data_IF_352436247655
#
_entry.id   IF_352436247655
#
_cell.length_a   1.000
_cell.length_b   1.000
_cell.length_c   1.000
_cell.angle_alpha   90.00
_cell.angle_beta   90.00
_cell.angle_gamma   90.00
#
_symmetry.space_group_name_H-M   'P 1'
#
loop_
_entity.id
_entity.type
_entity.pdbx_description
1 polymer ?
#
# COMPACT_ATOMS: atom_id res chain seq x y z
N UNK A 1 -41.43 50.11 21.62
CA UNK A 1 -39.86 50.12 21.78
C UNK A 1 -40.33 48.80 22.11
N UNK A 2 -39.77 47.59 20.95
CA UNK A 2 -38.25 47.08 20.50
C UNK A 2 -38.14 46.32 22.02
N UNK A 3 -38.11 44.72 21.97
CA UNK A 3 -37.47 43.99 20.38
C UNK A 3 -37.65 42.31 20.87
N UNK A 4 -38.14 41.71 20.26
CA UNK A 4 -38.04 40.07 20.12
C UNK A 4 -36.87 39.97 19.76
N UNK A 5 -36.39 38.66 20.61
CA UNK A 5 -35.33 37.78 20.65
C UNK A 5 -35.92 36.60 19.88
N UNK A 6 -35.90 36.88 18.20
CA UNK A 6 -35.64 35.43 17.06
C UNK A 6 -34.26 34.76 17.33
N UNK A 7 -34.20 33.68 18.30
CA UNK A 7 -32.81 32.83 17.77
C UNK A 7 -33.22 32.00 16.45
N UNK A 8 -32.02 32.69 15.58
CA UNK A 8 -31.77 32.18 14.22
C UNK A 8 -30.41 31.67 14.00
N UNK A 9 -30.51 30.28 14.76
CA UNK A 9 -29.25 29.66 14.48
C UNK A 9 -29.74 29.13 12.36
N UNK A 10 -29.13 29.64 12.06
CA UNK A 10 -28.12 29.75 10.73
C UNK A 10 -27.01 30.42 10.69
N UNK A 11 -25.81 29.78 10.39
CA UNK A 11 -24.46 30.27 9.89
C UNK A 11 -24.59 29.11 8.84
N UNK A 12 -25.09 28.81 7.51
CA UNK A 12 -24.72 28.40 6.07
C UNK A 12 -23.44 29.49 6.05
N UNK A 13 -22.24 28.72 6.45
CA UNK A 13 -20.84 29.69 5.46
C UNK A 13 -21.04 29.29 4.25
N UNK A 14 -20.59 29.75 3.39
CA UNK A 14 -20.46 29.87 1.97
C UNK A 14 -19.66 28.38 1.59
N UNK A 15 -19.60 27.46 0.74
CA UNK A 15 -18.91 26.86 0.34
C UNK A 15 -17.91 26.90 -0.68
N UNK A 16 -16.36 26.88 0.40
CA UNK A 16 -15.23 27.18 -0.86
C UNK A 16 -15.20 25.77 -0.93
N UNK A 17 -15.13 25.28 -1.62
CA UNK A 17 -14.66 24.17 -2.86
C UNK A 17 -13.20 23.44 -2.07
N UNK A 18 -12.83 23.60 -0.68
CA UNK A 18 -11.76 23.13 0.25
C UNK A 18 -12.24 21.57 0.18
N UNK A 19 -11.12 21.01 -0.06
CA UNK A 19 -10.74 19.42 0.41
C UNK A 19 -11.60 19.32 1.83
N UNK A 20 -12.67 18.18 1.84
CA UNK A 20 -13.42 17.60 2.94
C UNK A 20 -12.18 16.92 3.64
N UNK A 21 -11.97 17.72 4.55
CA UNK A 21 -10.46 17.38 5.66
C UNK A 21 -11.50 15.96 6.40
N UNK A 22 -11.32 14.78 6.13
CA UNK A 22 -12.01 13.67 7.02
C UNK A 22 -11.59 14.06 8.49
N UNK A 23 -12.86 13.83 9.26
CA UNK A 23 -12.27 13.52 10.99
C UNK A 23 -11.46 12.81 11.07
N UNK A 24 -10.65 12.74 12.22
CA UNK A 24 -9.75 11.11 12.52
C UNK A 24 -10.42 10.07 12.52
N UNK A 25 -11.46 10.06 13.29
CA UNK A 25 -12.38 8.50 13.52
C UNK A 25 -12.94 8.11 11.88
N UNK A 26 -13.64 9.10 11.33
CA UNK A 26 -13.46 8.64 9.53
C UNK A 26 -12.37 8.10 9.35
N UNK A 27 -10.85 8.91 9.20
CA UNK A 27 -10.12 8.71 8.71
C UNK A 27 -9.50 6.91 9.72
N UNK A 28 -9.89 6.67 10.75
CA UNK A 28 -9.16 5.39 11.46
C UNK A 28 -10.75 4.31 10.87
N UNK A 29 -11.92 4.49 10.63
CA UNK A 29 -13.13 3.56 10.17
C UNK A 29 -12.64 3.44 8.70
N UNK A 30 -12.10 4.38 8.00
CA UNK A 30 -11.59 3.94 6.03
C UNK A 30 -10.07 3.16 6.27
N UNK A 31 -9.03 3.29 6.90
CA UNK A 31 -8.25 2.31 7.25
C UNK A 31 -8.85 0.77 7.86
N UNK A 32 -9.50 0.68 9.22
CA UNK A 32 -9.66 -0.57 9.33
C UNK A 32 -11.05 -1.09 8.63
N UNK A 33 -11.47 -0.55 7.65
CA UNK A 33 -11.97 -1.12 6.33
C UNK A 33 -11.48 -1.85 5.11
N UNK A 34 -10.26 -0.75 5.11
CA UNK A 34 -9.48 -1.34 4.36
C UNK A 34 -8.80 -2.52 4.78
N UNK A 35 -7.82 -2.53 5.39
CA UNK A 35 -7.16 -3.11 6.32
C UNK A 35 -8.08 -4.48 6.72
N UNK A 36 -9.45 -4.77 6.90
CA UNK A 36 -10.71 -5.98 6.89
C UNK A 36 -10.82 -6.44 5.67
N UNK A 37 -11.18 -5.15 4.55
CA UNK A 37 -10.96 -6.09 3.01
C UNK A 37 -9.54 -6.92 2.55
N UNK A 38 -8.86 -6.26 2.41
CA UNK A 38 -6.84 -6.53 2.11
C UNK A 38 -7.60 -8.00 2.33
N UNK A 39 -7.10 -7.93 4.05
CA UNK A 39 -7.17 -9.40 5.21
C UNK A 39 -8.00 -10.33 4.22
N UNK A 40 -9.60 -9.85 4.08
CA UNK A 40 -10.25 -11.12 3.49
C UNK A 40 -10.20 -11.85 1.78
N UNK A 41 -9.35 -10.89 1.46
CA UNK A 41 -8.67 -11.19 -0.12
C UNK A 41 -7.96 -11.93 -0.31
N UNK A 42 -6.82 -12.16 1.08
CA UNK A 42 -5.44 -12.54 1.33
C UNK A 42 -6.08 -13.88 1.50
N UNK A 43 -6.99 -14.00 2.81
CA UNK A 43 -7.18 -15.24 3.10
C UNK A 43 -7.83 -16.53 2.58
N UNK A 44 -9.10 -15.35 1.76
CA UNK A 44 -9.51 -16.00 0.88
C UNK A 44 -9.35 -16.89 -0.33
N UNK A 45 -7.85 -16.70 -0.60
CA UNK A 45 -7.73 -17.34 -1.46
C UNK A 45 -7.77 -16.28 -3.36
N UNK A 46 -8.53 -15.24 -2.57
CA UNK A 46 -9.30 -14.69 -4.04
C UNK A 46 -8.48 -14.04 -5.00
N UNK A 47 -7.09 -13.15 -4.19
CA UNK A 47 -6.66 -12.15 -4.67
C UNK A 47 -5.82 -13.02 -6.49
N UNK A 48 -5.60 -12.60 -7.46
CA UNK A 48 -5.22 -12.89 -8.60
C UNK A 48 -4.05 -12.14 -8.78
N UNK A 49 -3.79 -10.97 -8.74
CA UNK A 49 -2.65 -10.35 -8.64
C UNK A 49 -2.58 -9.10 -7.61
N UNK A 50 -1.38 -9.21 -6.85
CA UNK A 50 -0.94 -7.93 -5.83
C UNK A 50 -1.54 -6.62 -5.94
N UNK A 51 -1.58 -6.35 -7.52
CA UNK A 51 -1.82 -5.05 -7.94
C UNK A 51 -3.66 -4.94 -7.60
N UNK A 52 -4.61 -5.69 -7.38
CA UNK A 52 -5.63 -5.72 -6.82
C UNK A 52 -6.07 -4.46 -5.30
N UNK A 53 -4.82 -5.13 -4.64
CA UNK A 53 -4.36 -4.20 -3.31
C UNK A 53 -3.81 -2.83 -3.18
N UNK A 54 -3.72 -2.54 -4.93
CA UNK A 54 -2.88 -1.54 -4.67
C UNK A 54 -4.64 0.28 -4.25
N UNK A 55 -5.74 -0.25 -4.68
CA UNK A 55 -6.15 1.04 -4.43
C UNK A 55 -7.18 0.67 -2.92
N UNK A 56 -6.80 -0.29 -2.71
CA UNK A 56 -7.03 -0.16 -0.99
C UNK A 56 -5.92 0.58 0.10
N UNK A 57 -4.73 0.25 -0.54
CA UNK A 57 -3.94 0.73 0.08
C UNK A 57 -4.00 2.48 -0.29
N UNK A 58 -4.24 3.01 0.98
CA UNK A 58 -4.52 4.62 1.21
C UNK A 58 -3.12 5.42 1.39
N UNK A 59 -2.79 6.61 1.33
CA UNK A 59 -2.20 7.45 1.63
C UNK A 59 -1.99 7.62 3.24
N UNK A 60 -3.45 7.17 4.24
CA UNK A 60 -3.28 7.15 5.34
C UNK A 60 -2.92 5.75 6.18
N UNK A 61 -2.99 4.77 5.51
CA UNK A 61 -2.03 3.75 5.71
C UNK A 61 -0.65 3.69 5.80
N UNK A 62 -0.50 4.32 4.63
CA UNK A 62 1.24 4.22 4.54
C UNK A 62 1.80 5.31 5.32
N UNK A 63 1.34 6.49 5.57
CA UNK A 63 1.84 6.95 6.83
C UNK A 63 1.36 6.61 8.17
N UNK A 64 0.47 5.60 8.98
CA UNK A 64 0.56 5.00 9.70
C UNK A 64 1.14 3.98 9.90
N UNK A 65 1.80 3.29 8.78
CA UNK A 65 2.49 2.61 8.38
C UNK A 65 3.97 3.29 8.62
N UNK A 66 4.39 4.25 8.51
CA UNK A 66 5.51 4.99 8.55
C UNK A 66 6.13 4.55 7.05
N UNK A 67 5.56 4.42 6.07
CA UNK A 67 6.21 4.36 4.78
C UNK A 67 5.48 4.93 3.28
N UNK A 68 7.15 5.33 2.69
CA UNK A 68 6.12 6.09 1.56
C UNK A 68 5.08 5.44 0.41
N UNK A 69 4.07 6.06 0.65
CA UNK A 69 2.72 5.47 -0.19
C UNK A 69 3.35 5.39 -1.57
N UNK A 70 3.61 5.92 -2.37
CA UNK A 70 4.38 5.74 -3.57
C UNK A 70 5.18 4.53 -3.87
N UNK A 71 6.56 4.81 -3.19
CA UNK A 71 7.45 3.21 -2.96
C UNK A 71 6.86 2.60 -2.72
N UNK A 72 5.79 2.53 -1.97
CA UNK A 72 5.42 1.18 -1.47
C UNK A 72 4.12 0.58 -2.68
N UNK A 73 2.90 1.68 -2.71
CA UNK A 73 1.99 0.98 -3.69
C UNK A 73 2.53 0.26 -4.94
N UNK A 74 3.87 0.94 -5.17
CA UNK A 74 4.82 0.61 -6.59
C UNK A 74 4.94 -0.94 -7.00
N UNK A 75 5.30 -1.34 -5.26
CA UNK A 75 5.69 -2.93 -5.02
C UNK A 75 4.35 -3.80 -4.95
N UNK A 76 3.07 -3.38 -5.43
CA UNK A 76 2.16 -4.52 -5.75
C UNK A 76 1.80 -4.24 -7.19
N UNK A 77 2.46 -3.20 -8.01
CA UNK A 77 2.48 -3.46 -9.19
C UNK A 77 3.48 -4.36 -10.09
N UNK A 78 4.99 -4.10 -9.25
CA UNK A 78 6.29 -5.28 -9.13
C UNK A 78 6.59 -6.46 -7.65
N UNK A 79 5.96 -7.01 -8.07
CA UNK A 79 5.97 -7.68 -6.95
C UNK A 79 7.69 -8.27 -6.57
N UNK A 80 8.22 -8.17 -7.33
CA UNK A 80 10.06 -8.98 -7.25
C UNK A 80 10.36 -7.11 -6.29
N UNK A 81 10.03 -5.85 -6.01
CA UNK A 81 10.75 -5.07 -5.25
C UNK A 81 9.99 -5.41 -4.02
N UNK A 82 9.53 -5.82 -3.71
CA UNK A 82 9.43 -6.57 -1.99
C UNK A 82 10.47 -6.95 -1.37
N UNK A 83 10.77 -5.97 -0.13
CA UNK A 83 11.39 -6.58 0.63
C UNK A 83 11.04 -7.61 1.71
N UNK A 84 11.67 -8.70 2.45
CA UNK A 84 10.75 -9.60 3.52
C UNK A 84 10.46 -8.60 4.78
N UNK A 85 11.51 -7.48 4.98
CA UNK A 85 10.86 -6.03 6.13
C UNK A 85 9.85 -5.83 5.74
N UNK A 86 9.30 -5.53 4.82
CA UNK A 86 7.92 -4.83 3.82
C UNK A 86 6.86 -5.84 4.53
N UNK A 87 7.10 -6.90 3.79
CA UNK A 87 5.86 -8.17 3.70
C UNK A 87 5.47 -8.41 5.21
N UNK A 88 6.56 -8.35 5.99
CA UNK A 88 6.79 -9.28 7.86
C UNK A 88 5.30 -7.88 8.06
N UNK A 89 6.04 -6.07 7.55
CA UNK A 89 5.58 -4.80 8.11
C UNK A 89 3.53 -4.62 7.64
N UNK A 90 3.59 -5.08 6.10
CA UNK A 90 2.12 -5.37 5.94
C UNK A 90 1.14 -6.14 6.60
N UNK A 91 1.90 -7.55 6.74
CA UNK A 91 1.15 -8.71 7.41
C UNK A 91 1.13 -8.35 8.37
N UNK A 92 1.69 -7.79 9.21
CA UNK A 92 1.60 -7.45 10.65
C UNK A 92 0.77 -6.38 11.24
N UNK A 93 0.58 -5.58 10.06
CA UNK A 93 -0.30 -4.08 9.96
C UNK A 93 -1.86 -4.60 9.50
N UNK A 94 -1.97 -5.49 8.80
CA UNK A 94 -3.06 -5.69 8.01
C UNK A 94 -3.61 -6.81 9.07
N UNK A 95 -2.88 -7.97 10.14
CA UNK A 95 -3.25 -8.92 10.85
C UNK A 95 -3.28 -10.29 9.88
N UNK A 96 -2.53 -10.25 9.32
CA UNK A 96 -2.73 -11.34 8.35
C UNK A 96 -0.94 -12.07 8.45
N UNK A 97 -1.21 -13.51 8.63
CA UNK A 97 0.37 -14.02 8.19
C UNK A 97 1.59 -13.83 6.99
N UNK A 98 2.62 -13.00 7.01
CA UNK A 98 3.30 -12.90 6.43
C UNK A 98 3.67 -14.28 5.35
N UNK A 99 3.37 -15.34 5.53
CA UNK A 99 3.69 -15.78 5.01
C UNK A 99 2.99 -16.42 3.67
N UNK A 100 1.74 -16.08 3.74
CA UNK A 100 0.72 -16.12 2.88
C UNK A 100 1.13 -14.86 1.73
N UNK A 101 1.30 -13.55 2.31
CA UNK A 101 1.62 -12.86 1.12
C UNK A 101 2.81 -13.16 0.79
N UNK A 102 3.94 -13.47 0.84
CA UNK A 102 5.66 -14.42 0.50
C UNK A 102 4.46 -15.66 -0.58
N UNK A 103 3.91 -16.39 0.22
CA UNK A 103 3.29 -17.39 -1.44
C UNK A 103 2.39 -16.81 -2.51
N UNK A 104 1.57 -15.84 -1.75
CA UNK A 104 1.44 -14.84 -3.23
C UNK A 104 2.01 -14.42 -3.92
N UNK A 105 3.49 -13.34 -3.61
CA UNK A 105 4.37 -13.08 -3.98
C UNK A 105 4.80 -13.76 -5.44
N UNK A 106 5.43 -14.84 -4.46
CA UNK A 106 6.00 -16.41 -4.88
C UNK A 106 5.19 -16.86 -6.60
N UNK A 107 3.68 -16.37 -6.05
CA UNK A 107 3.01 -17.21 -7.09
C UNK A 107 3.04 -16.57 -8.47
N UNK A 108 2.49 -15.25 -7.99
CA UNK A 108 2.66 -13.89 -9.21
C UNK A 108 3.89 -14.10 -10.28
N UNK A 109 5.30 -13.75 -9.77
CA UNK A 109 6.57 -14.24 -10.05
C UNK A 109 6.98 -15.58 -10.89
N UNK A 110 6.31 -16.30 -10.21
CA UNK A 110 6.57 -17.24 -11.00
C UNK A 110 5.53 -17.72 -12.11
N UNK A 111 3.68 -17.01 -12.58
CA UNK A 111 3.81 -17.29 -13.58
C UNK A 111 3.84 -16.12 -14.39
N UNK A 112 4.16 -14.64 -14.30
CA UNK A 112 4.73 -14.11 -15.16
C UNK A 112 5.99 -14.13 -15.64
N UNK A 113 5.83 -14.42 -17.08
CA UNK A 113 7.08 -14.58 -17.75
C UNK A 113 8.40 -13.51 -17.36
N UNK A 114 7.58 -12.27 -18.03
CA UNK A 114 8.09 -11.17 -17.72
C UNK A 114 8.99 -10.65 -16.36
N UNK A 115 8.06 -10.98 -15.13
CA UNK A 115 8.84 -10.86 -13.58
C UNK A 115 10.05 -11.84 -13.99
N UNK A 116 10.26 -13.34 -13.98
CA UNK A 116 10.83 -13.95 -14.00
C UNK A 116 12.21 -13.68 -15.04
N UNK A 117 11.98 -13.05 -16.20
CA UNK A 117 13.03 -12.70 -17.37
C UNK A 117 13.71 -11.51 -16.44
N UNK A 118 13.36 -10.86 -15.36
CA UNK A 118 14.15 -9.47 -15.01
C UNK A 118 14.91 -10.26 -13.83
N UNK A 119 14.50 -11.67 -13.51
CA UNK A 119 15.56 -11.85 -12.29
C UNK A 119 16.55 -12.38 -12.62
N UNK A 120 16.24 -13.23 -13.78
CA UNK A 120 17.80 -13.94 -14.88
C UNK A 120 18.39 -12.96 -15.28
N UNK A 121 18.33 -12.01 -15.40
CA UNK A 121 19.67 -10.79 -16.18
C UNK A 121 20.82 -11.11 -15.43
N UNK A 122 21.69 -12.07 -14.97
CA UNK A 122 22.72 -12.34 -14.62
C UNK A 122 23.76 -11.72 -15.54
N UNK A 123 25.09 -10.67 -14.83
CA UNK A 123 26.07 -10.80 -15.83
C UNK A 123 26.95 -12.24 -15.18
N UNK A 124 27.61 -12.31 -17.12
CA UNK A 124 28.23 -13.82 -17.10
C UNK A 124 30.22 -13.38 -16.29
N UNK A 125 30.45 -14.49 -15.96
CA UNK A 125 32.15 -14.16 -15.46
C UNK A 125 32.80 -13.17 -15.62
N UNK A 126 32.90 -13.52 -17.68
CA UNK A 126 33.60 -12.85 -18.75
C UNK A 126 33.32 -11.28 -18.89
N UNK A 127 32.20 -11.06 -18.54
CA UNK A 127 31.69 -9.22 -18.37
C UNK A 127 32.15 -8.80 -16.81
N UNK A 128 32.74 -9.91 -16.06
CA UNK A 128 33.13 -9.11 -14.78
C UNK A 128 34.78 -8.19 -14.57
N UNK A 129 34.49 -6.68 -15.11
CA UNK A 129 35.85 -6.17 -15.02
C UNK A 129 36.73 -6.90 -13.71
N UNK A 130 37.71 -7.41 -13.93
CA UNK A 130 39.17 -7.92 -13.35
C UNK A 130 39.61 -6.90 -12.94
N UNK A 131 39.88 -6.71 -10.95
CA UNK A 131 40.23 -5.79 -10.63
C UNK A 131 41.89 -6.39 -10.68
N UNK A 132 42.87 -5.55 -11.12
CA UNK A 132 44.14 -5.69 -10.91
C UNK A 132 44.43 -5.26 -10.07
N UNK A 133 44.35 -5.66 -9.03
CA UNK A 133 45.34 -5.11 -7.61
C UNK A 133 47.06 -4.73 -8.23
N UNK A 134 47.32 -3.66 -8.59
CA UNK A 134 48.43 -2.95 -8.60
C UNK A 134 49.15 -3.22 -7.74
N UNK A 135 50.41 -4.67 -7.28
CA UNK A 135 51.49 -4.28 -6.49
C UNK A 135 52.53 -3.43 -6.46
#
# INVERSE_FOLDING_TARGET
MAKSTRNSTESDSPKARGRKTKSLEELKQDIASKCLSIKTLIEAGKLSRLRDLEPLFSKAMADEMGVNHTRFSNKFRNPIDFGIKEIYRFGLYIEVDPQLIFRYIGKEISQANDLLSKLKKFRTVEDMRQYSSKQ
#
